data_IF_384277614264
#
_entry.id   IF_384277614264
#
_cell.length_a   1.000
_cell.length_b   1.000
_cell.length_c   1.000
_cell.angle_alpha   90.00
_cell.angle_beta   90.00
_cell.angle_gamma   90.00
#
_symmetry.space_group_name_H-M   'P 1'
#
loop_
_entity.id
_entity.type
_entity.pdbx_description
1 polymer ?
#
# COMPACT_ATOMS: atom_id res chain seq x y z
N UNK A 1 -5.29 5.00 28.47
CA UNK A 1 -5.55 3.74 27.78
C UNK A 1 -4.24 3.68 26.60
N UNK A 2 -4.00 4.31 25.88
CA UNK A 2 -3.14 4.42 24.62
C UNK A 2 -1.49 4.53 24.53
N UNK A 3 -1.49 4.56 26.16
CA UNK A 3 -0.17 4.73 26.91
C UNK A 3 0.81 5.55 26.38
N UNK A 4 0.15 7.00 25.52
CA UNK A 4 1.13 8.01 25.04
C UNK A 4 1.70 8.58 26.13
N UNK A 5 2.98 9.20 25.11
CA UNK A 5 4.25 9.55 26.30
C UNK A 5 3.73 10.90 26.32
N UNK A 6 4.80 11.80 27.24
CA UNK A 6 4.34 13.21 27.70
C UNK A 6 4.73 14.52 26.60
N UNK A 7 5.94 13.39 25.56
CA UNK A 7 5.68 14.11 24.08
C UNK A 7 4.80 14.78 23.50
N UNK A 8 4.16 12.77 23.43
CA UNK A 8 3.01 12.78 22.44
C UNK A 8 1.77 13.64 23.09
N UNK A 9 1.84 13.78 23.90
CA UNK A 9 0.60 14.78 24.60
C UNK A 9 0.92 16.21 24.52
N UNK A 10 1.81 16.58 24.35
CA UNK A 10 2.30 17.96 24.41
C UNK A 10 2.48 18.32 22.75
N UNK A 11 0.99 18.20 22.22
CA UNK A 11 1.29 18.31 20.93
C UNK A 11 1.18 19.43 20.55
N UNK A 12 1.34 20.34 18.92
CA UNK A 12 1.02 21.44 18.68
C UNK A 12 -0.93 21.78 18.25
N UNK A 13 -1.79 22.45 18.50
CA UNK A 13 -2.73 22.86 18.03
C UNK A 13 -2.97 24.13 17.41
N UNK A 14 -3.62 23.61 16.19
CA UNK A 14 -3.76 24.30 15.21
C UNK A 14 -5.50 24.32 14.63
N UNK A 15 -6.41 25.57 15.01
CA UNK A 15 -7.39 25.45 14.23
C UNK A 15 -7.69 25.99 12.90
N UNK A 16 -8.11 25.08 11.99
CA UNK A 16 -8.31 25.75 10.82
C UNK A 16 -9.40 25.48 10.04
N UNK A 17 -9.68 25.85 9.10
CA UNK A 17 -11.04 25.97 8.31
C UNK A 17 -10.89 25.95 6.86
N UNK A 18 -10.98 24.53 6.16
CA UNK A 18 -10.84 24.38 4.82
C UNK A 18 -11.29 25.24 3.65
N UNK A 19 -12.79 25.08 4.38
CA UNK A 19 -13.69 26.32 3.28
C UNK A 19 -13.41 27.38 3.52
N UNK A 20 -13.29 28.38 4.29
CA UNK A 20 -12.33 29.70 4.44
C UNK A 20 -11.05 30.02 4.05
N UNK A 21 -10.54 28.67 3.91
CA UNK A 21 -8.79 28.66 3.67
C UNK A 21 -8.05 29.45 4.74
N UNK A 22 -8.23 29.52 6.02
CA UNK A 22 -8.02 29.79 6.86
C UNK A 22 -6.95 28.92 8.16
N UNK A 23 -5.94 29.65 8.94
CA UNK A 23 -5.44 28.75 9.74
C UNK A 23 -5.27 29.52 10.73
N UNK A 24 -4.95 29.40 12.09
CA UNK A 24 -4.45 30.23 13.55
C UNK A 24 -4.32 29.28 14.71
N UNK A 25 -3.00 29.75 15.18
CA UNK A 25 -2.70 28.95 16.32
C UNK A 25 -3.12 29.01 17.66
N UNK A 26 -4.05 30.74 17.47
CA UNK A 26 -5.02 30.53 18.93
C UNK A 26 -6.35 31.18 18.19
N UNK A 27 -7.09 30.25 18.94
CA UNK A 27 -8.67 30.67 18.44
C UNK A 27 -9.29 32.05 18.03
N UNK A 28 -8.98 32.56 19.71
CA UNK A 28 -9.02 34.58 19.47
C UNK A 28 -8.44 35.23 18.28
N UNK A 29 -8.14 34.72 17.74
CA UNK A 29 -6.50 35.76 16.74
C UNK A 29 -7.61 34.96 15.27
N UNK A 30 -8.20 35.77 14.17
CA UNK A 30 -8.45 35.32 13.03
C UNK A 30 -7.51 35.53 11.90
N UNK A 31 -7.37 34.42 11.56
CA UNK A 31 -6.21 34.66 10.27
C UNK A 31 -7.01 34.77 8.93
N UNK A 32 -6.31 34.70 7.92
CA UNK A 32 -6.42 35.09 6.40
C UNK A 32 -6.42 34.08 5.77
N UNK A 33 -5.32 33.19 6.06
CA UNK A 33 -4.30 32.15 5.34
C UNK A 33 -4.42 31.12 5.76
N UNK A 34 -3.70 30.39 5.54
CA UNK A 34 -3.48 28.71 5.67
C UNK A 34 -2.33 28.71 6.24
N UNK A 35 -1.35 30.18 6.21
CA UNK A 35 0.45 30.04 6.94
C UNK A 35 0.35 29.34 8.05
N UNK A 36 -0.45 29.61 8.97
CA UNK A 36 0.09 29.11 10.46
C UNK A 36 -0.34 27.23 10.66
N UNK A 37 -0.53 26.75 9.49
CA UNK A 37 -0.96 25.48 9.32
C UNK A 37 0.42 24.74 8.58
N UNK A 38 0.75 25.38 7.62
CA UNK A 38 1.96 25.37 6.84
C UNK A 38 3.34 25.73 7.66
N UNK A 39 3.34 26.49 8.37
CA UNK A 39 4.45 26.70 9.16
C UNK A 39 4.82 25.59 10.76
N UNK A 40 3.48 25.34 11.23
CA UNK A 40 3.41 24.41 12.12
C UNK A 40 3.58 23.10 11.94
N UNK A 41 3.39 22.75 10.05
CA UNK A 41 3.72 21.41 9.61
C UNK A 41 5.46 21.91 9.70
N UNK A 42 6.37 22.87 8.91
CA UNK A 42 7.20 22.61 8.57
C UNK A 42 8.17 22.88 9.85
N UNK A 43 7.51 23.30 10.99
CA UNK A 43 8.37 23.32 12.64
C UNK A 43 8.51 21.84 13.31
N UNK A 44 7.12 21.19 13.14
CA UNK A 44 6.97 19.78 13.71
C UNK A 44 7.40 18.26 12.61
N UNK A 45 7.36 18.59 11.68
CA UNK A 45 7.22 17.58 11.08
C UNK A 45 8.66 17.44 10.36
N UNK A 46 9.59 16.10 10.86
CA UNK A 46 10.87 15.96 10.36
C UNK A 46 10.69 15.92 8.56
N UNK A 47 11.84 16.09 8.05
CA UNK A 47 12.32 15.73 6.54
C UNK A 47 12.35 14.16 6.69
N UNK A 48 11.82 13.82 5.30
CA UNK A 48 12.79 12.40 5.42
C UNK A 48 13.72 12.17 5.43
N UNK A 49 14.33 11.01 6.39
CA UNK A 49 15.79 10.57 6.67
C UNK A 49 15.87 8.87 6.36
N UNK A 50 17.08 9.58 5.64
CA UNK A 50 18.26 8.09 4.73
C UNK A 50 19.15 8.53 4.42
N UNK A 51 19.71 8.30 3.55
CA UNK A 51 21.46 8.04 3.01
C UNK A 51 20.92 7.78 1.49
N UNK A 52 21.19 9.06 0.64
CA UNK A 52 20.83 8.82 -0.94
C UNK A 52 21.96 8.47 -1.30
N UNK A 53 23.09 7.99 -0.96
CA UNK A 53 24.12 7.22 -1.22
C UNK A 53 24.30 6.12 -1.34
N UNK A 54 23.70 5.30 -0.04
CA UNK A 54 23.10 3.94 0.04
C UNK A 54 22.14 2.97 -1.07
N UNK A 55 22.66 1.72 -0.52
CA UNK A 55 21.71 1.36 -1.53
C UNK A 55 19.91 1.05 -1.53
N UNK A 56 19.65 0.60 -2.63
CA UNK A 56 18.24 1.25 -2.75
C UNK A 56 17.45 0.30 -2.15
N UNK A 57 16.76 1.01 -1.23
CA UNK A 57 15.59 0.34 -0.06
C UNK A 57 14.11 1.34 0.08
N UNK A 58 12.90 0.31 -0.64
CA UNK A 58 11.59 0.85 -0.88
C UNK A 58 10.75 -0.19 -0.04
N UNK A 59 9.97 0.21 1.20
CA UNK A 59 9.06 -0.50 1.66
C UNK A 59 7.93 -0.21 1.31
N UNK A 60 7.63 -1.60 0.49
CA UNK A 60 6.06 -1.79 0.38
C UNK A 60 5.42 -1.81 1.11
N UNK A 61 3.80 -0.77 1.27
CA UNK A 61 2.93 -0.40 2.11
C UNK A 61 1.88 -1.01 1.64
N UNK A 62 1.24 -1.14 0.24
CA UNK A 62 -0.10 -1.22 -0.67
C UNK A 62 0.25 -1.25 -1.81
N UNK A 63 -0.77 -2.42 -2.44
CA UNK A 63 -0.44 -2.72 -3.88
C UNK A 63 -1.80 -2.36 -4.24
N UNK A 64 -1.43 -2.30 -5.53
CA UNK A 64 -2.68 -1.61 -6.46
C UNK A 64 -2.46 -2.37 -7.37
N UNK A 65 -4.16 -2.54 -8.67
CA UNK A 65 -3.80 -3.55 -9.65
C UNK A 65 -4.67 -2.79 -10.72
N UNK A 66 -3.93 -3.11 -12.26
CA UNK A 66 -4.50 -2.75 -13.44
C UNK A 66 -4.02 -3.47 -14.08
N UNK A 67 -5.48 -4.04 -14.58
CA UNK A 67 -5.54 -4.61 -15.92
C UNK A 67 -4.25 -4.58 -17.10
N UNK A 68 -3.49 -4.04 -17.15
CA UNK A 68 -2.80 -3.68 -18.27
C UNK A 68 -1.33 -4.29 -17.81
N UNK A 69 -0.76 -3.94 -16.62
CA UNK A 69 0.12 -3.44 -16.41
C UNK A 69 0.56 -5.01 -14.97
N UNK A 70 -0.58 -5.55 -14.35
CA UNK A 70 -0.53 -6.12 -13.70
C UNK A 70 -0.56 -5.48 -12.22
N UNK A 71 -0.08 -6.22 -11.06
CA UNK A 71 0.15 -5.79 -9.95
C UNK A 71 1.10 -4.19 -9.70
N UNK A 72 0.99 -3.51 -8.91
CA UNK A 72 1.77 -2.38 -8.87
C UNK A 72 2.18 -2.09 -7.52
N UNK A 73 3.09 -2.32 -6.85
CA UNK A 73 3.46 -2.35 -5.41
C UNK A 73 3.79 -0.80 -5.40
N UNK A 74 3.52 0.05 -4.27
CA UNK A 74 3.33 1.58 -3.94
C UNK A 74 3.74 1.53 -2.24
N UNK A 75 5.04 2.18 -2.64
CA UNK A 75 5.98 2.04 -1.26
C UNK A 75 6.60 3.34 -1.62
N UNK A 76 7.29 3.84 0.12
CA UNK A 76 8.61 4.79 0.06
C UNK A 76 9.81 4.44 -0.11
N UNK A 77 10.46 5.21 -0.58
CA UNK A 77 11.76 5.31 -0.46
C UNK A 77 12.06 5.67 0.31
N UNK A 78 12.72 4.67 1.31
CA UNK A 78 13.75 5.05 2.53
C UNK A 78 15.37 5.25 2.35
N UNK A 79 15.48 4.55 1.66
CA UNK A 79 17.43 4.63 1.48
C UNK A 79 17.60 4.94 -0.13
N UNK A 80 18.95 5.91 -0.57
CA UNK A 80 19.15 5.62 -1.88
C UNK A 80 18.18 6.13 -3.11
N UNK A 81 18.14 5.87 -4.40
CA UNK A 81 17.86 6.18 -5.18
C UNK A 81 16.93 5.05 -6.02
N UNK A 82 15.52 5.11 -6.33
CA UNK A 82 15.08 4.21 -7.53
C UNK A 82 14.97 4.44 -8.71
N UNK A 83 15.11 3.16 -9.78
CA UNK A 83 15.31 3.66 -11.05
C UNK A 83 14.73 2.89 -11.94
N UNK A 84 14.23 3.58 -13.10
CA UNK A 84 13.85 2.73 -13.97
C UNK A 84 14.63 1.56 -14.84
N UNK A 85 13.89 0.16 -15.21
CA UNK A 85 15.40 -0.61 -15.26
C UNK A 85 15.76 -0.94 -14.49
N UNK A 86 16.09 -0.50 -13.22
CA UNK A 86 16.38 -1.15 -12.18
C UNK A 86 16.85 -2.44 -12.00
N UNK A 87 17.83 -3.33 -11.68
CA UNK A 87 17.59 -4.50 -11.25
C UNK A 87 17.35 -4.62 -9.46
N UNK A 88 16.72 -5.33 -9.01
CA UNK A 88 16.40 -5.11 -7.46
C UNK A 88 16.06 -6.10 -6.89
N UNK A 89 16.36 -6.72 -5.51
CA UNK A 89 16.33 -7.88 -5.07
C UNK A 89 14.57 -7.87 -4.30
N UNK A 90 13.86 -8.56 -3.88
CA UNK A 90 12.61 -8.51 -3.06
C UNK A 90 13.50 -9.01 -1.72
N UNK A 91 12.94 -8.73 -0.63
CA UNK A 91 13.02 -9.11 0.61
C UNK A 91 12.02 -8.94 1.52
N UNK A 92 12.19 -9.93 2.37
CA UNK A 92 10.67 -9.88 3.41
C UNK A 92 11.31 -9.58 4.79
N UNK A 93 11.15 -9.28 5.87
CA UNK A 93 11.46 -9.23 6.97
C UNK A 93 11.27 -10.52 7.94
N UNK A 94 10.35 -10.86 7.56
CA UNK A 94 9.14 -12.35 8.11
C UNK A 94 9.92 -13.41 7.62
N UNK A 95 10.30 -13.51 6.03
CA UNK A 95 10.92 -14.47 5.47
C UNK A 95 11.96 -14.12 4.81
N UNK A 96 13.21 -13.54 5.86
CA UNK A 96 14.68 -13.16 5.29
C UNK A 96 15.21 -14.24 3.95
N UNK A 97 15.07 -15.37 4.51
CA UNK A 97 15.53 -16.72 3.52
C UNK A 97 15.32 -16.37 1.96
N UNK A 98 14.20 -15.60 1.81
CA UNK A 98 13.69 -16.06 0.34
C UNK A 98 13.70 -14.52 -0.54
N UNK A 99 14.54 -14.77 -1.17
CA UNK A 99 14.95 -13.43 -2.12
C UNK A 99 15.16 -13.62 -3.62
N UNK A 100 14.19 -12.63 -4.06
CA UNK A 100 14.05 -12.88 -5.82
C UNK A 100 14.62 -11.81 -6.42
N UNK A 101 15.48 -11.59 -7.26
CA UNK A 101 15.61 -10.97 -8.01
C UNK A 101 14.41 -10.78 -9.08
N UNK A 102 14.59 -9.34 -9.10
CA UNK A 102 13.53 -8.84 -10.25
C UNK A 102 13.82 -7.50 -10.67
N UNK A 103 13.19 -6.92 -12.25
CA UNK A 103 13.25 -5.62 -12.78
C UNK A 103 12.39 -4.84 -12.78
N UNK A 104 12.56 -3.82 -12.26
CA UNK A 104 11.38 -2.46 -12.70
C UNK A 104 11.22 -1.87 -13.83
N UNK A 105 9.95 -2.56 -13.89
CA UNK A 105 9.45 -2.03 -15.35
C UNK A 105 9.14 -0.30 -16.06
N UNK A 106 8.10 0.20 -14.78
CA UNK A 106 7.77 1.48 -14.78
C UNK A 106 8.05 1.47 -13.51
N UNK A 107 8.15 2.94 -13.11
CA UNK A 107 8.24 3.98 -12.34
C UNK A 107 7.32 5.47 -11.91
N UNK A 108 6.69 5.62 -11.01
CA UNK A 108 5.75 6.39 -11.17
C UNK A 108 5.68 7.27 -9.89
N UNK A 109 5.50 8.58 -9.86
CA UNK A 109 5.22 9.50 -8.26
C UNK A 109 3.66 9.77 -8.80
N UNK A 110 3.44 10.63 -7.46
CA UNK A 110 2.12 11.15 -7.29
C UNK A 110 2.12 12.52 -7.05
N UNK A 111 1.42 12.76 -8.40
CA UNK A 111 1.19 14.29 -8.78
C UNK A 111 -0.49 14.23 -8.09
N UNK A 112 -0.84 14.97 -7.02
CA UNK A 112 -2.11 14.74 -6.38
C UNK A 112 -2.76 13.16 -6.55
N UNK A 113 -3.42 13.34 -7.00
CA UNK A 113 -4.51 11.95 -7.78
C UNK A 113 -4.08 11.61 -8.63
N UNK A 114 -2.64 12.28 -9.32
CA UNK A 114 -2.07 11.27 -10.31
C UNK A 114 -1.41 10.72 -10.59
N UNK A 115 -1.13 9.47 -11.64
CA UNK A 115 0.65 8.68 -11.28
C UNK A 115 1.07 9.12 -12.21
N UNK A 116 2.64 9.78 -12.18
CA UNK A 116 3.06 10.30 -12.96
C UNK A 116 4.38 9.54 -13.58
N UNK A 117 4.55 9.27 -14.69
CA UNK A 117 5.91 8.51 -14.88
C UNK A 117 7.37 9.06 -14.97
N UNK A 118 7.91 8.65 -13.90
CA UNK A 118 9.67 9.01 -13.76
C UNK A 118 10.69 8.19 -13.96
N UNK A 119 11.91 9.02 -14.41
CA UNK A 119 12.88 8.32 -14.20
C UNK A 119 13.70 7.27 -13.00
N UNK A 120 13.50 8.34 -12.31
CA UNK A 120 13.77 7.91 -10.68
C UNK A 120 13.36 8.76 -9.73
N UNK A 121 13.46 8.26 -8.60
CA UNK A 121 12.54 8.51 -7.44
C UNK A 121 13.92 8.29 -6.12
N UNK A 122 13.61 9.41 -5.06
CA UNK A 122 14.48 9.98 -4.22
C UNK A 122 13.97 9.61 -2.73
N UNK A 123 15.00 9.64 -1.64
CA UNK A 123 14.43 9.42 -0.17
C UNK A 123 12.95 10.42 -0.04
N UNK A 124 11.77 9.63 0.89
CA UNK A 124 10.99 10.25 1.32
C UNK A 124 9.96 10.00 0.07
N UNK A 125 10.19 9.97 -1.31
CA UNK A 125 9.26 10.43 -2.55
C UNK A 125 8.18 8.62 -1.95
N UNK A 126 6.82 8.90 -2.15
CA UNK A 126 6.03 7.75 -2.34
C UNK A 126 6.07 7.35 -3.86
N UNK A 127 6.56 5.99 -4.20
CA UNK A 127 6.64 5.61 -5.75
C UNK A 127 5.59 4.50 -5.75
N UNK A 128 5.17 3.93 -6.97
CA UNK A 128 4.52 3.00 -7.84
C UNK A 128 4.86 2.53 -8.41
N UNK A 129 5.60 1.39 -8.29
CA UNK A 129 6.57 0.46 -9.04
C UNK A 129 5.62 -0.53 -9.63
N UNK A 130 5.97 -0.73 -11.03
CA UNK A 130 5.20 -2.16 -11.58
C UNK A 130 6.20 -3.02 -12.43
N UNK A 131 5.99 -3.98 -12.87
CA UNK A 131 6.43 -5.43 -13.32
C UNK A 131 6.87 -6.15 -12.64
N UNK A 132 6.25 -6.48 -11.30
CA UNK A 132 7.01 -7.21 -10.11
C UNK A 132 5.13 -8.06 -9.99
N UNK A 133 5.27 -9.11 -10.98
CA UNK A 133 3.74 -10.05 -10.87
C UNK A 133 3.40 -10.25 -9.14
N UNK A 134 4.62 -10.71 -8.56
CA UNK A 134 4.46 -11.47 -7.03
C UNK A 134 4.89 -10.22 -5.98
N UNK A 135 4.61 -9.33 -5.89
CA UNK A 135 4.84 -7.98 -5.45
C UNK A 135 3.92 -8.22 -3.91
N UNK A 136 3.98 -8.13 -2.67
CA UNK A 136 3.26 -8.03 -1.54
C UNK A 136 3.56 -7.17 -0.63
N UNK A 137 2.48 -6.61 0.21
CA UNK A 137 2.70 -5.66 1.48
C UNK A 137 3.91 -6.07 2.68
N UNK A 138 4.71 -5.79 2.31
CA UNK A 138 5.84 -5.81 3.70
C UNK A 138 6.99 -6.04 2.79
N UNK A 139 7.17 -6.18 1.66
CA UNK A 139 7.97 -6.57 0.71
C UNK A 139 8.78 -5.44 0.50
N UNK A 140 10.31 -5.16 0.74
CA UNK A 140 11.30 -4.48 0.68
C UNK A 140 11.89 -4.79 -0.77
N UNK A 141 12.09 -3.79 -1.44
CA UNK A 141 13.06 -3.86 -2.53
C UNK A 141 14.15 -2.62 -2.59
N UNK A 142 14.92 -3.96 -2.60
CA UNK A 142 16.67 -3.50 -2.11
C UNK A 142 17.87 -3.94 -3.40
N UNK A 143 18.61 -3.25 -2.83
CA UNK A 143 20.10 -3.11 -4.16
C UNK A 143 20.27 -4.68 -3.77
N UNK A 144 20.73 -4.95 -4.82
CA UNK A 144 21.10 -6.75 -4.90
C UNK A 144 22.46 -6.74 -4.09
N UNK A 145 23.59 -5.93 -3.61
CA UNK A 145 24.59 -5.71 -2.48
C UNK A 145 24.31 -5.43 -1.65
N UNK A 146 23.16 -5.10 -1.15
CA UNK A 146 22.30 -4.61 0.57
C UNK A 146 21.14 -5.17 0.39
N UNK A 147 20.92 -6.35 0.39
CA UNK A 147 19.66 -7.16 0.65
C UNK A 147 19.17 -6.67 1.89
N UNK A 148 18.92 -5.77 2.53
CA UNK A 148 18.34 -5.77 3.71
C UNK A 148 17.09 -5.00 4.31
N UNK A 149 15.90 -6.30 4.50
CA UNK A 149 14.55 -5.98 4.66
C UNK A 149 14.30 -4.76 5.56
N UNK A 150 13.28 -3.97 5.43
CA UNK A 150 12.40 -3.03 6.66
C UNK A 150 12.03 -3.64 7.14
N UNK A 151 11.94 -3.94 8.75
CA UNK A 151 10.80 -4.42 9.87
C UNK A 151 9.33 -3.86 9.31
N UNK A 152 8.47 -4.56 9.29
CA UNK A 152 7.15 -4.00 8.84
C UNK A 152 6.16 -4.78 9.85
N UNK A 153 5.28 -4.19 10.05
CA UNK A 153 4.17 -5.34 11.19
C UNK A 153 3.48 -6.04 10.20
N UNK A 154 3.46 -7.13 10.16
CA UNK A 154 2.37 -8.37 9.84
C UNK A 154 0.94 -7.92 9.90
N UNK A 155 0.35 -8.05 8.44
CA UNK A 155 -1.26 -8.20 8.48
C UNK A 155 -1.66 -9.23 9.51
N UNK A 156 -2.68 -9.05 9.91
CA UNK A 156 -3.27 -10.41 10.69
C UNK A 156 -3.50 -11.21 9.82
N UNK A 157 -3.72 -12.40 10.30
CA UNK A 157 -4.46 -13.52 9.85
C UNK A 157 -5.98 -13.33 9.55
N UNK A 158 -7.37 -13.88 8.38
CA UNK A 158 -8.22 -13.79 8.80
C UNK A 158 -8.94 -14.53 9.73
N UNK A 159 -10.17 -14.10 10.63
CA UNK A 159 -10.39 -14.49 12.06
C UNK A 159 -12.26 -15.09 11.20
N UNK A 160 -12.29 -14.62 9.91
CA UNK A 160 -13.60 -14.94 9.44
C UNK A 160 -13.92 -15.58 8.20
N UNK A 161 -14.22 -16.98 8.58
CA UNK A 161 -14.70 -17.31 7.08
C UNK A 161 -15.82 -18.07 6.50
N UNK A 162 -16.19 -17.84 5.15
CA UNK A 162 -17.43 -17.98 4.81
C UNK A 162 -17.36 -18.97 3.63
N UNK A 163 -17.95 -19.96 3.29
CA UNK A 163 -18.46 -20.62 1.88
C UNK A 163 -19.03 -19.97 1.16
N UNK A 164 -19.04 -19.74 -0.16
CA UNK A 164 -19.73 -19.49 -1.03
C UNK A 164 -19.79 -20.74 -2.48
N UNK A 165 -20.81 -20.84 -2.12
CA UNK A 165 -21.30 -21.62 -3.22
C UNK A 165 -22.51 -21.55 -4.46
N UNK A 166 -22.53 -22.70 -5.51
CA UNK A 166 -23.58 -22.38 -6.25
C UNK A 166 -25.01 -22.39 -5.75
N UNK A 167 -25.90 -21.71 -6.01
CA UNK A 167 -27.66 -22.14 -5.52
C UNK A 167 -27.42 -23.15 -6.23
N UNK A 168 -28.00 -24.53 -6.16
CA UNK A 168 -28.75 -25.27 -6.76
C UNK A 168 -29.84 -25.91 -6.31
N UNK A 169 -30.87 -25.00 -5.88
CA UNK A 169 -32.01 -24.76 -5.65
C UNK A 169 -32.95 -25.73 -7.27
N UNK A 170 -33.97 -25.59 -7.01
CA UNK A 170 -34.98 -25.61 -8.03
C UNK A 170 -35.24 -24.40 -8.99
N UNK A 171 -35.30 -23.58 -7.75
CA UNK A 171 -35.36 -21.81 -8.00
C UNK A 171 -33.89 -21.27 -8.72
N UNK A 172 -32.99 -22.04 -8.98
CA UNK A 172 -31.59 -21.37 -9.80
C UNK A 172 -31.74 -21.20 -10.67
N UNK A 173 -31.21 -20.19 -10.87
CA UNK A 173 -31.26 -19.50 -12.60
C UNK A 173 -32.32 -18.63 -13.00
N UNK A 174 -32.51 -18.38 -12.13
CA UNK A 174 -34.41 -17.95 -12.48
C UNK A 174 -34.34 -16.11 -12.63
N UNK A 175 -33.55 -15.85 -11.31
CA UNK A 175 -32.80 -14.13 -11.46
C UNK A 175 -31.28 -14.48 -11.21
N UNK A 176 -30.52 -12.97 -11.81
CA UNK A 176 -29.41 -13.05 -12.06
C UNK A 176 -28.89 -13.53 -12.92
N UNK A 177 -27.69 -12.62 -13.43
CA UNK A 177 -26.90 -13.44 -14.33
C UNK A 177 -25.44 -13.87 -14.01
N UNK A 178 -25.37 -13.97 -13.26
CA UNK A 178 -23.53 -14.28 -12.65
C UNK A 178 -23.76 -15.76 -11.79
N UNK A 179 -24.81 -16.58 -11.94
CA UNK A 179 -25.38 -17.86 -11.09
C UNK A 179 -24.18 -19.02 -11.48
N UNK A 180 -23.11 -19.05 -11.90
CA UNK A 180 -22.21 -20.22 -12.29
C UNK A 180 -20.95 -19.93 -11.25
N UNK A 181 -20.34 -21.51 -11.04
CA UNK A 181 -19.14 -21.38 -10.30
C UNK A 181 -18.23 -20.94 -11.11
N UNK A 182 -18.36 -20.74 -11.99
CA UNK A 182 -16.90 -19.81 -12.74
C UNK A 182 -17.15 -18.90 -12.58
N UNK A 183 -18.45 -17.75 -12.82
CA UNK A 183 -18.89 -16.44 -12.24
C UNK A 183 -18.14 -16.27 -10.95
N UNK A 184 -18.31 -16.68 -10.34
CA UNK A 184 -18.24 -16.82 -8.23
C UNK A 184 -16.32 -16.59 -8.44
N UNK A 185 -16.00 -17.81 -9.08
CA UNK A 185 -14.87 -17.82 -9.13
C UNK A 185 -13.32 -16.54 -9.58
N UNK A 186 -14.10 -16.30 -10.82
CA UNK A 186 -13.56 -15.21 -11.75
C UNK A 186 -13.65 -13.91 -10.75
N UNK A 187 -15.08 -13.60 -9.92
CA UNK A 187 -15.29 -12.61 -9.13
C UNK A 187 -14.18 -12.42 -8.02
N UNK A 188 -14.12 -14.10 -7.05
CA UNK A 188 -13.80 -14.16 -5.92
C UNK A 188 -12.08 -13.75 -6.21
N UNK A 189 -11.38 -14.63 -7.07
CA UNK A 189 -9.89 -14.56 -7.69
C UNK A 189 -9.82 -12.83 -8.39
N UNK A 190 -10.67 -12.05 -8.58
CA UNK A 190 -10.20 -10.66 -9.00
C UNK A 190 -10.17 -10.25 -7.85
N UNK A 191 -10.90 -10.32 -6.78
CA UNK A 191 -10.54 -9.46 -5.61
C UNK A 191 -9.74 -9.58 -4.78
N UNK A 192 -8.69 -10.59 -4.64
CA UNK A 192 -7.36 -11.08 -4.71
C UNK A 192 -5.80 -10.09 -5.40
N UNK A 193 -6.78 -9.72 -6.32
CA UNK A 193 -5.33 -8.84 -6.59
C UNK A 193 -5.45 -7.52 -5.70
N UNK A 194 -6.79 -6.88 -5.37
CA UNK A 194 -6.97 -5.83 -4.85
C UNK A 194 -6.62 -5.82 -2.91
N UNK A 195 -7.55 -6.93 -3.02
CA UNK A 195 -7.89 -7.22 -1.12
C UNK A 195 -6.75 -8.32 -0.55
N UNK A 196 -5.75 -7.40 0.15
CA UNK A 196 -4.39 -8.46 0.49
C UNK A 196 -5.00 -9.35 1.69
N UNK A 197 -5.68 -8.90 2.13
CA UNK A 197 -6.72 -9.54 3.55
C UNK A 197 -7.19 -10.56 2.95
N UNK A 198 -7.68 -10.93 1.96
CA UNK A 198 -9.35 -11.71 1.70
C UNK A 198 -8.06 -13.23 1.28
N UNK A 199 -8.52 -14.07 1.64
CA UNK A 199 -7.80 -15.63 1.28
C UNK A 199 -9.05 -16.71 0.20
N UNK A 200 -8.62 -16.88 -0.34
CA UNK A 200 -9.93 -17.21 -1.47
C UNK A 200 -9.05 -19.09 -1.58
N UNK A 201 -9.97 -20.01 -1.26
CA UNK A 201 -9.23 -21.49 -1.17
C UNK A 201 -10.71 -22.62 -2.22
N UNK A 202 -10.27 -22.50 -3.20
CA UNK A 202 -11.50 -23.99 -3.19
C UNK A 202 -11.90 -25.01 -2.71
N UNK A 203 -12.97 -25.50 -2.03
CA UNK A 203 -13.57 -26.32 -0.91
C UNK A 203 -13.41 -27.67 -2.13
N UNK A 204 -13.53 -29.18 -1.35
CA UNK A 204 -13.43 -30.28 -1.89
C UNK A 204 -14.88 -30.58 -2.96
N UNK A 205 -15.68 -29.86 -2.95
CA UNK A 205 -16.82 -29.45 -3.97
C UNK A 205 -16.44 -28.77 -4.64
N UNK A 206 -16.66 -29.03 -5.83
CA UNK A 206 -15.87 -28.57 -7.60
C UNK A 206 -16.45 -26.94 -7.59
N UNK A 207 -17.67 -26.65 -6.57
CA UNK A 207 -18.57 -25.21 -7.33
C UNK A 207 -18.57 -24.40 -5.71
N UNK A 208 -17.87 -24.99 -4.99
CA UNK A 208 -17.74 -24.22 -3.64
C UNK A 208 -16.08 -23.63 -3.68
N UNK A 209 -16.33 -22.25 -2.95
CA UNK A 209 -14.86 -21.33 -2.61
C UNK A 209 -15.02 -21.17 -0.39
N UNK A 210 -14.32 -21.70 -0.42
CA UNK A 210 -14.01 -20.48 1.04
C UNK A 210 -13.42 -19.49 1.11
N UNK A 211 -13.88 -18.51 1.65
CA UNK A 211 -13.34 -17.04 1.49
C UNK A 211 -13.09 -16.38 3.23
N UNK A 212 -12.29 -15.95 3.32
CA UNK A 212 -11.71 -16.11 4.59
C UNK A 212 -11.29 -14.25 4.58
N UNK A 213 -11.70 -13.62 5.45
CA UNK A 213 -11.36 -12.16 5.58
C UNK A 213 -11.56 -11.24 7.14
#
# INVERSE_FOLDING_TARGET
ELDASDEQLDCPFVYASAKNGSATRQITVKNKDMTPLFDTILEYIPAPEGDPEAGTQVLISTIDYNEYVGRIGVGKVDNGVVKVNQDVVIVNHHEPDKQKKVKISKLYEFDGLNKVEVKEAGIGSIVAISGIADIHIGDTLCSPEYPEPIPFQKISEPTIAMDFIVNDSPLAGKEGKYVTSRHIRDRLFRELNTDVSLRVEETENTDGFRVSG
#
